data_IF_829009087436
#
_entry.id   IF_829009087436
#
_cell.length_a   1.000
_cell.length_b   1.000
_cell.length_c   1.000
_cell.angle_alpha   90.00
_cell.angle_beta   90.00
_cell.angle_gamma   90.00
#
_symmetry.space_group_name_H-M   'P 1'
#
loop_
_entity.id
_entity.type
_entity.pdbx_description
1 polymer ?
#
# COMPACT_ATOMS: atom_id res chain seq x y z
N UNK A 1 19.04 -6.94 -6.91
CA UNK A 1 17.49 -7.22 -6.67
C UNK A 1 17.47 -7.23 -5.04
N UNK A 2 16.50 -6.71 -4.36
CA UNK A 2 16.45 -6.98 -2.97
C UNK A 2 15.26 -5.99 -2.63
N UNK A 3 14.85 -6.18 -1.25
CA UNK A 3 13.41 -5.80 -1.03
C UNK A 3 14.26 -3.99 -0.05
N UNK A 4 13.66 -3.16 -1.04
CA UNK A 4 13.62 -1.98 -0.57
C UNK A 4 13.39 -1.02 0.68
N UNK A 5 13.52 -2.43 1.66
CA UNK A 5 12.45 -1.82 2.98
C UNK A 5 13.79 -2.68 4.21
N UNK A 6 14.13 -3.80 3.86
CA UNK A 6 15.12 -4.95 4.75
C UNK A 6 16.13 -4.81 4.01
N UNK A 7 16.52 -4.67 2.88
CA UNK A 7 17.60 -5.03 1.78
C UNK A 7 18.34 -6.33 1.55
N UNK A 8 17.10 -7.34 2.27
CA UNK A 8 17.72 -8.81 1.86
C UNK A 8 17.46 -9.08 0.29
N UNK A 9 17.14 -10.52 0.23
CA UNK A 9 16.73 -11.13 -0.64
C UNK A 9 15.11 -11.01 -0.78
N UNK A 10 14.23 -11.21 -1.61
CA UNK A 10 12.72 -10.87 -1.45
C UNK A 10 12.08 -12.22 -0.86
N UNK A 11 11.27 -12.36 -0.36
CA UNK A 11 10.48 -13.06 0.42
C UNK A 11 9.24 -13.01 0.18
N UNK A 12 8.88 -13.68 -0.43
CA UNK A 12 7.21 -13.31 -0.99
C UNK A 12 7.16 -11.99 -1.25
N UNK A 13 7.54 -11.75 -2.91
CA UNK A 13 7.76 -10.70 -3.65
C UNK A 13 6.76 -9.76 -4.50
N UNK A 14 6.98 -8.66 -3.30
CA UNK A 14 5.66 -7.44 -4.36
C UNK A 14 6.48 -6.53 -4.80
N UNK A 15 6.22 -5.75 -6.18
CA UNK A 15 6.10 -5.35 -7.03
C UNK A 15 5.31 -4.27 -7.29
N UNK A 16 5.09 -2.89 -7.04
CA UNK A 16 4.45 -1.98 -6.44
C UNK A 16 4.25 -1.27 -8.03
N UNK A 17 3.46 -0.57 -8.14
CA UNK A 17 3.11 0.25 -9.71
C UNK A 17 4.52 0.69 -9.93
N UNK A 18 4.97 1.65 -9.00
CA UNK A 18 6.14 2.39 -9.11
C UNK A 18 7.28 1.34 -9.33
N UNK A 19 7.49 0.37 -9.51
CA UNK A 19 8.66 -0.58 -9.42
C UNK A 19 9.33 -0.86 -8.72
N UNK A 20 9.23 -0.48 -7.30
CA UNK A 20 9.99 -0.68 -6.19
C UNK A 20 9.13 -2.22 -5.65
N UNK A 21 10.36 -3.05 -5.18
CA UNK A 21 10.42 -4.54 -4.58
C UNK A 21 10.29 -4.43 -3.35
N UNK A 22 9.48 -5.22 -2.64
CA UNK A 22 9.07 -5.84 -1.13
C UNK A 22 9.45 -6.92 -0.87
N UNK A 23 9.42 -7.52 0.44
CA UNK A 23 9.15 -8.97 1.07
C UNK A 23 7.25 -8.20 1.13
N UNK A 24 6.48 -9.36 1.26
CA UNK A 24 5.31 -9.34 1.42
C UNK A 24 5.24 -8.77 2.97
N UNK A 25 5.81 -9.34 3.57
CA UNK A 25 6.13 -9.09 5.38
C UNK A 25 6.48 -7.08 5.71
N UNK A 26 7.41 -7.06 4.88
CA UNK A 26 7.94 -5.83 5.00
C UNK A 26 7.26 -4.16 4.63
N UNK A 27 6.40 -5.19 3.57
CA UNK A 27 5.20 -3.65 3.32
C UNK A 27 4.38 -3.77 4.06
N UNK A 28 3.63 -5.14 4.34
CA UNK A 28 2.45 -5.08 5.29
C UNK A 28 2.82 -4.53 6.45
N UNK A 29 3.82 -4.68 7.18
CA UNK A 29 4.65 -4.04 8.37
C UNK A 29 4.50 -2.78 8.39
N UNK A 30 5.19 -1.83 7.05
CA UNK A 30 5.14 -0.39 6.72
C UNK A 30 3.98 0.43 6.92
N UNK A 31 2.44 -0.49 6.68
CA UNK A 31 1.21 -0.11 6.62
C UNK A 31 0.64 -0.22 8.08
N UNK A 32 1.33 -1.20 9.00
CA UNK A 32 0.43 -1.87 9.89
C UNK A 32 -0.19 -0.80 11.24
N UNK A 33 -1.61 -0.68 11.72
CA UNK A 33 -1.96 0.07 12.42
C UNK A 33 -3.13 1.37 10.85
N UNK A 34 -2.75 1.42 9.60
CA UNK A 34 -3.41 2.48 9.09
C UNK A 34 -4.73 2.23 8.46
N UNK A 35 -5.26 2.94 8.58
CA UNK A 35 -6.62 2.36 7.73
C UNK A 35 -6.92 2.80 6.43
N UNK A 36 -7.26 2.43 5.65
CA UNK A 36 -7.17 2.64 3.92
C UNK A 36 -8.62 4.01 3.60
N UNK A 37 -9.25 4.08 4.99
CA UNK A 37 -10.16 4.54 4.68
C UNK A 37 -10.40 6.22 5.74
N UNK A 38 -10.25 7.40 5.41
CA UNK A 38 -10.97 8.81 6.25
C UNK A 38 -12.20 9.11 6.60
N UNK A 39 -12.60 9.07 7.76
CA UNK A 39 -13.80 9.62 7.93
C UNK A 39 -13.56 10.54 8.29
N UNK A 40 -14.07 11.63 7.88
CA UNK A 40 -14.47 13.38 8.17
C UNK A 40 -15.47 13.13 8.92
N UNK A 41 -15.42 14.10 10.20
CA UNK A 41 -16.45 14.64 11.11
C UNK A 41 -16.90 15.66 10.66
N UNK A 42 -18.56 15.84 10.12
CA UNK A 42 -18.77 17.26 9.83
C UNK A 42 -19.59 17.74 11.18
N UNK A 43 -19.55 19.04 11.30
CA UNK A 43 -20.19 20.07 12.01
C UNK A 43 -21.42 20.17 12.11
N UNK A 44 -22.12 19.68 10.50
CA UNK A 44 -23.31 20.78 10.15
C UNK A 44 -24.12 19.37 9.42
N UNK A 45 -24.29 18.00 9.65
CA UNK A 45 -24.97 16.85 9.38
C UNK A 45 -25.21 16.67 8.02
N UNK A 46 -24.24 17.29 7.22
CA UNK A 46 -24.14 16.11 6.16
C UNK A 46 -22.89 15.31 5.68
N UNK A 47 -23.55 14.45 5.17
CA UNK A 47 -22.33 12.67 4.98
C UNK A 47 -21.61 13.18 3.81
N UNK A 48 -20.04 13.81 4.18
CA UNK A 48 -19.25 13.48 3.05
C UNK A 48 -19.08 12.11 2.65
N UNK A 49 -18.57 12.25 1.20
CA UNK A 49 -18.53 10.92 0.22
C UNK A 49 -17.11 10.59 1.29
N UNK A 50 -16.85 9.31 1.69
CA UNK A 50 -16.06 8.20 1.97
C UNK A 50 -14.60 8.70 1.47
N UNK A 51 -13.76 9.00 1.56
CA UNK A 51 -12.25 9.53 1.32
C UNK A 51 -10.95 8.07 1.19
N UNK A 52 -10.68 7.86 0.61
CA UNK A 52 -9.05 6.73 0.60
C UNK A 52 -7.84 7.34 1.42
N UNK A 53 -7.20 6.58 2.06
CA UNK A 53 -6.06 7.54 2.61
C UNK A 53 -4.93 7.01 1.67
N UNK A 54 -4.29 8.32 2.06
CA UNK A 54 -3.26 8.39 0.61
C UNK A 54 -2.04 7.43 1.51
N UNK A 55 -1.35 5.93 0.31
CA UNK A 55 -0.63 5.62 1.40
C UNK A 55 0.53 5.65 0.74
N UNK A 56 1.78 6.42 0.91
CA UNK A 56 2.77 6.53 -0.07
C UNK A 56 3.34 5.11 -0.28
N UNK A 57 4.03 4.70 -1.12
CA UNK A 57 5.71 4.10 -1.16
C UNK A 57 6.52 4.40 0.03
N UNK A 58 6.90 3.43 1.05
CA UNK A 58 7.69 3.37 1.38
C UNK A 58 9.41 4.36 0.92
N UNK A 59 9.67 3.83 -0.15
CA UNK A 59 10.83 4.50 -1.32
C UNK A 59 10.65 5.71 -2.02
N UNK A 60 9.34 5.96 -2.30
CA UNK A 60 8.97 7.50 -3.24
C UNK A 60 7.61 7.72 -2.90
N UNK A 61 7.60 8.89 -3.50
CA UNK A 61 6.46 9.36 -3.27
C UNK A 61 5.36 9.60 -3.67
N UNK A 62 4.92 8.12 -4.45
CA UNK A 62 3.88 7.61 -5.38
C UNK A 62 2.85 7.01 -4.47
N UNK A 63 1.47 7.43 -4.53
CA UNK A 63 0.45 6.98 -3.72
C UNK A 63 0.39 5.24 -4.18
N UNK A 64 0.30 4.18 -3.17
CA UNK A 64 -0.04 3.24 -3.71
C UNK A 64 -1.10 2.48 -2.74
N UNK A 65 -2.38 3.05 -2.36
CA UNK A 65 -2.95 3.11 -1.49
C UNK A 65 -4.50 1.99 -2.33
N UNK A 66 -4.45 1.85 -3.71
CA UNK A 66 -5.28 1.27 -4.46
C UNK A 66 -4.46 -0.62 -4.30
N UNK A 67 -3.54 0.01 -5.11
CA UNK A 67 -2.83 -1.32 -4.97
C UNK A 67 -2.68 -2.19 -3.45
N UNK A 68 -2.61 -1.82 -2.69
CA UNK A 68 -2.36 -2.51 -1.00
C UNK A 68 -4.07 -2.74 -0.75
N UNK A 69 -5.37 -2.30 -1.51
CA UNK A 69 -6.35 -2.82 -1.33
C UNK A 69 -6.49 -4.13 -2.28
N UNK A 70 -5.94 -4.16 -3.39
CA UNK A 70 -6.02 -5.26 -4.66
C UNK A 70 -4.58 -5.36 -4.74
N UNK A 71 -3.77 -5.92 -3.99
CA UNK A 71 -2.50 -6.63 -4.85
C UNK A 71 -3.22 -7.45 -5.59
N UNK A 72 -3.40 -7.07 -7.40
CA UNK A 72 -3.11 -7.70 -8.83
C UNK A 72 -1.63 -8.90 -8.80
N UNK A 73 -2.00 -10.23 -7.85
CA UNK A 73 -1.40 -11.15 -7.48
C UNK A 73 -0.50 -11.50 -9.12
N UNK A 74 0.30 -10.96 -9.84
CA UNK A 74 0.80 -11.37 -10.91
C UNK A 74 1.28 -13.10 -11.07
N UNK A 75 0.31 -13.73 -10.20
CA UNK A 75 0.37 -15.38 -10.08
C UNK A 75 -0.84 -15.82 -11.36
N UNK A 76 -1.17 -15.35 -12.39
CA UNK A 76 -1.89 -15.54 -13.44
C UNK A 76 -0.98 -15.37 -14.78
N UNK A 77 -0.15 -16.33 -15.05
CA UNK A 77 0.18 -16.84 -16.53
C UNK A 77 1.00 -18.06 -15.22
N UNK A 78 0.09 -19.44 -15.96
CA UNK A 78 0.03 -20.51 -16.37
C UNK A 78 1.06 -20.57 -17.28
#
# INVERSE_FOLDING_TARGET
FGCNICHKVLASPLTTPCAHNFCKACLDGAFSGQSYIRNRTTQNGRSLRTKKNIMKCPTCSTDIADYLQNPQDLYLLE
#
